data_IF_404643714742
#
_entry.id   IF_404643714742
#
_cell.length_a   1.000
_cell.length_b   1.000
_cell.length_c   1.000
_cell.angle_alpha   90.00
_cell.angle_beta   90.00
_cell.angle_gamma   90.00
#
_symmetry.space_group_name_H-M   'P 1'
#
loop_
_entity.id
_entity.type
_entity.pdbx_description
1 polymer ?
#
# COMPACT_ATOMS: atom_id res chain seq x y z
N UNK A 1 2.05 19.11 65.04
CA UNK A 1 2.11 19.48 63.53
C UNK A 1 2.67 18.74 62.98
N UNK A 2 3.80 18.00 63.24
CA UNK A 2 4.92 17.56 62.10
C UNK A 2 4.18 16.12 61.49
N UNK A 3 2.62 15.24 62.32
CA UNK A 3 2.27 14.11 61.78
C UNK A 3 1.69 14.46 60.47
N UNK A 4 0.70 15.39 60.46
CA UNK A 4 -0.19 15.62 59.53
C UNK A 4 0.66 16.05 57.82
N UNK A 5 2.05 16.81 58.48
CA UNK A 5 2.94 17.03 56.84
C UNK A 5 3.66 15.59 56.85
N UNK A 6 3.81 14.71 57.38
CA UNK A 6 4.00 13.21 57.09
C UNK A 6 2.90 12.56 55.93
N UNK A 7 1.47 12.92 56.72
CA UNK A 7 0.45 11.74 55.98
C UNK A 7 0.62 12.71 54.67
N UNK A 8 0.42 13.79 54.63
CA UNK A 8 0.35 14.37 53.47
C UNK A 8 1.41 14.37 52.32
N UNK A 9 2.69 14.16 52.74
CA UNK A 9 3.37 14.13 51.81
C UNK A 9 2.95 12.32 50.99
N UNK A 10 2.92 11.60 51.65
CA UNK A 10 2.48 10.12 51.42
C UNK A 10 1.66 10.04 50.89
N UNK A 11 0.71 10.75 50.56
CA UNK A 11 -0.91 10.75 49.60
C UNK A 11 -0.35 11.65 48.17
N UNK A 12 0.79 13.05 48.22
CA UNK A 12 1.02 13.41 47.56
C UNK A 12 2.45 12.39 46.56
N UNK A 13 3.53 11.50 47.31
CA UNK A 13 4.07 10.70 46.39
C UNK A 13 3.18 9.29 45.60
N UNK A 14 1.97 8.99 46.63
CA UNK A 14 1.25 8.12 45.53
C UNK A 14 0.86 8.73 44.54
N UNK A 15 0.16 9.85 44.41
CA UNK A 15 -0.59 10.84 43.59
C UNK A 15 0.65 10.70 42.07
N UNK A 16 1.73 10.96 42.40
CA UNK A 16 2.66 11.25 41.68
C UNK A 16 3.08 10.27 41.07
N UNK A 17 2.77 8.77 41.99
CA UNK A 17 3.41 7.86 41.45
C UNK A 17 1.88 7.04 40.41
N UNK A 18 0.91 7.52 41.10
CA UNK A 18 -0.31 6.93 40.09
C UNK A 18 -0.43 7.80 39.16
N UNK A 19 0.03 9.22 38.66
CA UNK A 19 0.01 10.35 37.40
C UNK A 19 0.97 9.36 37.13
N UNK A 20 1.81 9.47 37.10
CA UNK A 20 2.91 8.91 36.10
C UNK A 20 2.78 7.63 35.76
N UNK A 21 1.84 6.89 35.83
CA UNK A 21 1.91 5.67 35.27
C UNK A 21 0.46 5.87 33.91
N UNK A 22 0.21 7.26 33.57
CA UNK A 22 -0.43 7.71 33.22
C UNK A 22 -0.55 7.59 31.70
N UNK A 23 1.14 8.21 31.80
CA UNK A 23 1.77 8.67 30.80
C UNK A 23 2.74 7.41 29.73
N UNK A 24 1.52 6.26 29.72
CA UNK A 24 2.00 5.43 28.81
C UNK A 24 2.00 6.26 27.30
N UNK A 25 3.39 6.60 26.64
CA UNK A 25 3.10 6.94 25.47
C UNK A 25 2.72 5.49 24.65
N UNK A 26 1.95 5.40 23.76
CA UNK A 26 1.37 4.37 22.81
C UNK A 26 2.68 4.20 22.27
N UNK A 27 3.25 3.30 22.72
CA UNK A 27 4.08 1.99 21.35
C UNK A 27 2.78 1.32 20.70
N UNK A 28 2.56 1.26 19.18
CA UNK A 28 2.36 0.83 19.06
C UNK A 28 2.59 -0.83 18.77
N UNK A 29 1.91 -1.36 19.06
CA UNK A 29 2.41 -3.07 18.95
C UNK A 29 2.06 -3.36 17.49
N UNK A 30 3.35 -3.50 16.70
CA UNK A 30 3.25 -4.02 15.55
C UNK A 30 3.48 -5.62 15.11
N UNK A 31 2.91 -6.22 14.68
CA UNK A 31 3.72 -7.53 14.27
C UNK A 31 4.45 -7.27 12.89
N UNK A 32 5.55 -8.49 12.80
CA UNK A 32 6.66 -8.33 11.63
C UNK A 32 6.02 -8.33 10.61
N UNK A 33 4.90 -9.34 10.68
CA UNK A 33 4.21 -9.43 9.13
C UNK A 33 3.32 -8.32 8.83
N UNK A 34 3.46 -7.56 9.43
CA UNK A 34 2.26 -6.37 8.94
C UNK A 34 3.85 -5.00 8.16
N UNK A 35 5.02 -4.92 8.85
CA UNK A 35 6.15 -3.99 8.18
C UNK A 35 7.24 -4.88 7.88
N UNK A 36 7.24 -6.09 7.28
CA UNK A 36 7.93 -7.02 6.84
C UNK A 36 7.27 -8.02 5.90
N UNK A 37 8.12 -8.82 4.82
CA UNK A 37 8.02 -9.90 4.22
C UNK A 37 8.86 -10.64 4.29
N UNK A 38 8.70 -12.05 4.31
CA UNK A 38 9.46 -13.16 4.04
C UNK A 38 9.70 -13.57 2.71
N UNK A 39 11.12 -13.75 2.39
CA UNK A 39 11.65 -13.63 1.11
C UNK A 39 11.06 -14.69 0.06
N UNK A 40 10.78 -15.23 -1.03
CA UNK A 40 10.73 -16.66 -1.46
C UNK A 40 9.32 -16.53 -1.55
N UNK A 41 7.83 -16.08 -0.71
CA UNK A 41 7.16 -15.47 -1.16
C UNK A 41 6.70 -14.83 -2.21
N UNK A 42 6.96 -14.71 -3.44
CA UNK A 42 6.52 -13.67 -4.45
C UNK A 42 5.52 -13.74 -5.44
N UNK A 43 4.71 -12.97 -5.54
CA UNK A 43 3.36 -12.82 -6.63
C UNK A 43 4.52 -12.90 -7.91
N UNK A 44 4.04 -13.83 -8.95
CA UNK A 44 5.09 -13.47 -10.48
C UNK A 44 3.26 -12.72 -11.76
N UNK A 45 4.02 -11.75 -12.21
CA UNK A 45 3.32 -11.34 -13.23
C UNK A 45 4.03 -12.55 -14.56
N UNK A 46 2.58 -12.53 -15.22
CA UNK A 46 2.31 -13.76 -16.23
C UNK A 46 1.71 -12.39 -17.21
N UNK A 47 2.49 -12.42 -18.39
CA UNK A 47 1.85 -11.88 -19.52
C UNK A 47 1.29 -12.62 -20.88
N UNK A 48 0.35 -12.15 -21.95
CA UNK A 48 0.05 -13.23 -22.79
C UNK A 48 -0.56 -11.65 -23.47
N UNK A 49 -0.13 -12.59 -25.15
CA UNK A 49 -1.39 -12.26 -26.34
C UNK A 49 -2.05 -12.42 -26.55
N UNK A 50 -3.44 -12.39 -26.78
CA UNK A 50 -4.99 -12.79 -27.40
C UNK A 50 -5.61 -12.07 -28.27
N UNK A 51 -6.58 -12.97 -28.35
CA UNK A 51 -7.49 -12.30 -29.36
C UNK A 51 -8.88 -12.93 -29.14
N UNK A 52 -9.45 -11.39 -28.93
CA UNK A 52 -11.20 -11.88 -28.41
C UNK A 52 -11.94 -11.92 -29.48
N UNK A 53 -13.26 -12.48 -29.31
CA UNK A 53 -14.03 -12.57 -31.05
C UNK A 53 -15.40 -13.14 -30.05
N UNK A 54 -16.28 -12.44 -31.39
CA UNK A 54 -18.03 -12.48 -30.57
C UNK A 54 -18.27 -11.19 -30.18
N UNK A 55 -17.07 -9.79 -30.77
CA UNK A 55 -17.40 -8.59 -30.56
C UNK A 55 -18.70 -7.63 -31.49
N UNK A 56 -19.71 -6.78 -31.41
CA UNK A 56 -20.91 -6.06 -32.08
C UNK A 56 -20.64 -5.61 -32.79
N UNK A 57 -19.40 -5.83 -33.58
CA UNK A 57 -18.63 -4.64 -34.25
C UNK A 57 -18.15 -3.76 -33.59
N UNK A 58 -17.68 -3.87 -32.55
CA UNK A 58 -17.18 -2.91 -31.44
C UNK A 58 -15.15 -3.74 -31.37
N UNK A 59 -15.09 -4.49 -32.11
CA UNK A 59 -13.76 -4.54 -32.24
C UNK A 59 -12.86 -4.15 -33.23
N UNK A 60 -11.67 -4.38 -33.66
CA UNK A 60 -10.70 -3.71 -34.10
C UNK A 60 -10.86 -3.33 -35.58
N UNK A 61 -10.55 -2.34 -36.24
CA UNK A 61 -10.50 -1.54 -37.78
C UNK A 61 -9.70 -1.49 -38.37
N UNK A 62 -8.59 -1.08 -37.78
CA UNK A 62 -7.41 -0.09 -38.51
C UNK A 62 -6.39 -1.09 -37.90
N UNK A 63 -6.21 -2.43 -37.23
CA UNK A 63 -5.25 -3.05 -36.31
C UNK A 63 -4.88 -4.14 -37.50
N UNK A 64 -3.94 -4.12 -38.23
CA UNK A 64 -3.06 -4.66 -39.02
C UNK A 64 -2.68 -6.66 -38.30
N UNK A 65 -1.95 -5.97 -37.23
CA UNK A 65 -2.04 -7.54 -36.49
C UNK A 65 -3.04 -8.40 -36.03
N UNK A 66 -4.16 -7.54 -35.58
CA UNK A 66 -5.40 -8.16 -35.12
C UNK A 66 -5.70 -9.63 -36.41
N UNK A 67 -5.85 -9.08 -37.54
CA UNK A 67 -6.23 -9.43 -38.95
C UNK A 67 -5.07 -10.87 -39.19
N UNK A 68 -3.98 -10.58 -38.61
CA UNK A 68 -2.43 -11.64 -38.89
C UNK A 68 -2.89 -12.42 -37.78
N UNK A 69 -2.91 -11.93 -36.53
CA UNK A 69 -3.56 -13.08 -35.63
C UNK A 69 -4.47 -13.99 -35.40
N UNK A 70 -5.09 -13.42 -35.94
CA UNK A 70 -6.83 -14.40 -36.46
C UNK A 70 -6.23 -15.12 -37.74
N UNK A 71 -5.38 -14.94 -38.86
CA UNK A 71 -4.81 -16.03 -39.56
C UNK A 71 -4.45 -17.10 -39.25
N UNK A 72 -3.13 -15.95 -38.13
CA UNK A 72 -2.16 -17.60 -37.57
C UNK A 72 -2.95 -18.43 -36.59
N UNK A 73 -4.02 -17.86 -36.14
CA UNK A 73 -5.02 -18.78 -34.88
C UNK A 73 -5.75 -19.61 -35.82
N UNK A 74 -6.46 -19.21 -36.63
CA UNK A 74 -7.03 -20.42 -37.53
C UNK A 74 -6.30 -21.50 -38.90
N UNK A 75 -4.78 -20.74 -38.99
CA UNK A 75 -3.46 -21.42 -39.39
C UNK A 75 -3.56 -22.85 -38.60
N UNK A 76 -2.97 -22.73 -37.30
CA UNK A 76 -2.80 -23.58 -36.32
C UNK A 76 -3.90 -24.46 -36.12
N UNK A 77 -5.38 -23.98 -36.84
CA UNK A 77 -6.59 -25.20 -36.44
C UNK A 77 -6.43 -26.07 -37.54
N UNK A 78 -5.96 -25.66 -39.13
CA UNK A 78 -5.69 -26.08 -39.64
C UNK A 78 -6.60 -25.47 -40.97
N UNK A 79 -7.02 -24.13 -40.73
CA UNK A 79 -7.91 -23.39 -41.82
C UNK A 79 -7.10 -22.19 -42.07
N UNK A 80 -6.92 -22.02 -43.57
CA UNK A 80 -6.58 -21.14 -44.43
C UNK A 80 -7.73 -20.18 -44.29
N UNK A 81 -7.50 -18.60 -43.53
CA UNK A 81 -8.36 -17.55 -43.92
C UNK A 81 -7.38 -16.33 -44.78
N UNK A 82 -8.17 -15.85 -45.56
CA UNK A 82 -7.54 -14.44 -45.97
C UNK A 82 -8.51 -13.29 -44.79
N UNK A 83 -8.47 -13.16 -44.34
CA UNK A 83 -8.77 -12.51 -43.09
C UNK A 83 -8.16 -10.47 -43.73
N UNK A 84 -8.85 -9.47 -44.14
CA UNK A 84 -8.38 -8.01 -44.09
C UNK A 84 -8.77 -7.46 -42.76
N UNK A 85 -8.20 -6.23 -42.71
CA UNK A 85 -7.99 -5.68 -42.00
C UNK A 85 -9.47 -4.73 -41.14
N UNK A 86 -10.33 -4.30 -42.05
CA UNK A 86 -11.36 -3.93 -42.24
C UNK A 86 -12.74 -5.09 -42.02
N UNK A 87 -12.33 -6.55 -41.94
CA UNK A 87 -13.56 -6.89 -41.74
C UNK A 87 -13.25 -7.77 -40.37
N UNK A 88 -12.39 -7.11 -39.41
CA UNK A 88 -11.91 -7.44 -38.00
C UNK A 88 -13.15 -7.11 -36.69
N UNK A 89 -14.01 -6.25 -37.20
CA UNK A 89 -14.59 -5.65 -36.19
C UNK A 89 -15.61 -6.18 -35.34
N UNK A 90 -15.34 -8.13 -35.57
CA UNK A 90 -15.87 -8.80 -34.75
C UNK A 90 -14.85 -9.36 -33.70
N UNK A 91 -13.69 -8.68 -33.52
CA UNK A 91 -12.32 -9.58 -32.84
C UNK A 91 -11.41 -8.16 -32.90
N UNK A 92 -10.94 -8.50 -31.44
CA UNK A 92 -10.17 -7.67 -30.73
C UNK A 92 -8.61 -8.21 -30.16
N UNK A 93 -7.55 -7.82 -31.17
CA UNK A 93 -6.30 -8.05 -30.26
C UNK A 93 -5.73 -7.17 -28.89
N UNK A 94 -5.89 -7.98 -27.59
CA UNK A 94 -5.84 -7.92 -26.42
C UNK A 94 -4.46 -8.23 -26.09
N UNK A 95 -4.29 -7.48 -24.86
CA UNK A 95 -2.66 -7.37 -23.74
C UNK A 95 -3.89 -8.76 -22.59
N UNK A 96 -3.68 -9.70 -22.30
CA UNK A 96 -3.61 -10.28 -20.98
C UNK A 96 -2.42 -10.70 -20.00
N UNK A 97 -2.83 -10.04 -18.94
CA UNK A 97 -2.42 -9.89 -17.69
C UNK A 97 -2.66 -10.82 -16.44
N UNK A 98 -1.92 -11.19 -15.88
CA UNK A 98 -2.59 -12.02 -14.40
C UNK A 98 -0.90 -12.18 -13.45
N UNK A 99 -1.61 -12.80 -12.45
CA UNK A 99 -0.30 -12.58 -10.93
C UNK A 99 -0.57 -14.46 -11.01
N UNK A 100 0.13 -14.79 -10.61
CA UNK A 100 0.72 -16.16 -10.61
C UNK A 100 1.77 -16.21 -9.07
N UNK A 101 0.60 -16.28 -8.05
CA UNK A 101 1.51 -17.15 -6.65
C UNK A 101 2.41 -18.04 -7.02
N UNK A 102 3.36 -18.08 -6.00
CA UNK A 102 4.42 -18.74 -5.98
C UNK A 102 4.44 -20.36 -5.63
N UNK A 103 3.25 -20.72 -5.54
CA UNK A 103 2.86 -22.22 -4.64
C UNK A 103 1.01 -22.44 -5.40
N UNK A 104 1.26 -21.77 -6.89
CA UNK A 104 0.17 -22.31 -7.82
C UNK A 104 0.60 -23.76 -8.09
N UNK A 105 0.02 -24.84 -7.99
CA UNK A 105 -0.10 -25.93 -8.66
C UNK A 105 -0.67 -26.28 -10.11
N UNK A 106 -0.33 -27.38 -10.78
CA UNK A 106 -1.03 -27.10 -12.25
C UNK A 106 -2.28 -27.67 -11.32
N UNK A 107 -3.28 -26.71 -12.36
CA UNK A 107 -4.65 -26.85 -12.42
C UNK A 107 -5.44 -25.86 -11.74
N UNK A 108 -4.52 -25.20 -11.14
CA UNK A 108 -5.06 -23.64 -10.37
C UNK A 108 -5.50 -23.24 -10.97
N UNK A 109 -6.65 -22.30 -11.11
CA UNK A 109 -6.92 -21.28 -11.49
C UNK A 109 -6.98 -19.55 -11.27
N UNK A 110 -6.59 -18.83 -12.07
CA UNK A 110 -6.47 -17.46 -11.81
C UNK A 110 -7.60 -16.38 -13.00
N UNK A 111 -7.63 -15.32 -12.33
CA UNK A 111 -8.08 -14.50 -12.58
C UNK A 111 -6.91 -13.82 -13.70
N UNK A 112 -7.67 -13.42 -14.68
CA UNK A 112 -7.11 -12.55 -15.63
C UNK A 112 -7.10 -10.96 -16.10
N UNK A 113 -6.45 -10.24 -16.16
CA UNK A 113 -6.88 -8.99 -16.87
C UNK A 113 -6.67 -8.92 -18.37
N UNK A 114 -7.83 -8.76 -19.24
CA UNK A 114 -7.84 -8.52 -20.73
C UNK A 114 -8.05 -7.40 -21.14
N UNK A 115 -7.01 -6.32 -21.63
CA UNK A 115 -6.93 -5.23 -21.98
C UNK A 115 -6.93 -5.12 -24.05
N UNK A 116 -7.96 -4.16 -24.36
CA UNK A 116 -7.44 -3.98 -25.61
C UNK A 116 -5.79 -3.01 -26.13
N UNK A 117 -5.29 -3.85 -26.82
CA UNK A 117 -4.31 -3.12 -27.50
C UNK A 117 -4.36 -2.36 -28.85
N UNK A 118 -5.45 -2.59 -29.47
CA UNK A 118 -6.02 -2.02 -30.83
C UNK A 118 -6.97 -1.19 -30.64
N UNK A 119 -7.50 -0.69 -32.09
CA UNK A 119 -8.17 0.47 -31.88
C UNK A 119 -9.81 -0.26 -31.42
N UNK A 120 -10.09 -1.32 -30.93
CA UNK A 120 -11.50 -1.52 -30.14
C UNK A 120 -11.91 -0.49 -29.70
N UNK A 121 -13.51 -0.63 -30.16
CA UNK A 121 -14.42 0.62 -29.22
C UNK A 121 -14.80 0.09 -27.75
N UNK A 122 -15.18 -1.78 -27.55
CA UNK A 122 -15.33 -2.04 -26.64
C UNK A 122 -14.95 -3.80 -26.74
N UNK A 123 -14.64 -3.79 -25.66
CA UNK A 123 -14.47 -5.82 -25.62
C UNK A 123 -15.91 -6.30 -24.83
N UNK A 124 -16.70 -5.74 -24.81
CA UNK A 124 -18.16 -6.05 -24.11
C UNK A 124 -18.70 -7.34 -24.92
N UNK A 125 -19.37 -8.21 -24.46
CA UNK A 125 -19.81 -9.61 -25.28
C UNK A 125 -18.76 -10.35 -25.86
N UNK A 126 -17.59 -9.80 -25.55
CA UNK A 126 -16.53 -10.65 -26.15
C UNK A 126 -16.25 -12.10 -25.30
N UNK A 127 -15.47 -12.89 -25.92
CA UNK A 127 -15.15 -14.11 -25.68
C UNK A 127 -13.51 -14.41 -26.51
N UNK A 128 -12.57 -14.45 -24.68
CA UNK A 128 -10.97 -14.58 -24.87
C UNK A 128 -10.94 -16.01 -25.55
N UNK A 129 -10.23 -16.16 -26.74
CA UNK A 129 -9.51 -17.08 -27.24
C UNK A 129 -8.43 -17.92 -26.10
N UNK A 130 -8.42 -18.89 -26.48
CA UNK A 130 -7.17 -19.88 -25.55
C UNK A 130 -5.74 -19.02 -26.07
N UNK A 131 -5.03 -18.57 -24.81
CA UNK A 131 -3.83 -17.54 -25.17
C UNK A 131 -2.92 -18.30 -24.10
N UNK A 132 -1.33 -18.66 -24.22
CA UNK A 132 -0.78 -18.76 -23.53
C UNK A 132 -0.27 -17.49 -22.85
N UNK A 133 0.11 -17.67 -21.46
CA UNK A 133 0.55 -16.75 -20.55
C UNK A 133 2.14 -16.98 -20.44
N UNK A 134 2.88 -15.95 -20.16
CA UNK A 134 4.43 -16.27 -20.08
C UNK A 134 5.23 -15.18 -19.01
N UNK A 135 6.07 -15.65 -18.36
CA UNK A 135 6.81 -14.69 -17.79
C UNK A 135 7.77 -13.79 -18.54
N UNK A 136 8.58 -13.04 -18.05
CA UNK A 136 9.91 -12.52 -18.98
C UNK A 136 10.85 -13.59 -19.38
N UNK A 137 10.49 -14.67 -19.38
CA UNK A 137 11.21 -16.25 -19.87
C UNK A 137 10.16 -16.55 -20.65
N UNK A 138 10.57 -16.94 -22.31
CA UNK A 138 9.74 -17.94 -22.87
C UNK A 138 8.75 -19.08 -22.76
N UNK A 139 8.59 -19.39 -21.44
CA UNK A 139 8.41 -20.51 -20.91
C UNK A 139 6.71 -20.28 -20.55
N UNK A 140 6.02 -21.10 -20.97
CA UNK A 140 4.32 -20.70 -20.51
C UNK A 140 4.06 -20.97 -19.47
N UNK A 141 3.60 -20.58 -18.51
CA UNK A 141 2.95 -20.84 -17.04
C UNK A 141 1.50 -21.13 -17.03
N UNK A 142 0.59 -20.18 -17.43
CA UNK A 142 -0.71 -20.72 -17.20
C UNK A 142 -1.26 -20.55 -19.02
N UNK A 143 -2.57 -20.87 -19.21
CA UNK A 143 -3.37 -20.69 -20.59
C UNK A 143 -4.82 -19.75 -20.00
N UNK A 144 -4.53 -18.77 -20.84
CA UNK A 144 -6.30 -17.72 -20.34
C UNK A 144 -7.31 -18.21 -21.85
N UNK A 145 -8.62 -18.31 -21.20
CA UNK A 145 -9.67 -18.22 -21.96
C UNK A 145 -10.70 -17.95 -21.18
N UNK A 146 -11.77 -17.68 -21.93
CA UNK A 146 -13.42 -17.35 -21.37
C UNK A 146 -14.00 -16.08 -21.99
N UNK A 147 -15.12 -15.80 -21.00
CA UNK A 147 -16.01 -14.72 -21.22
C UNK A 147 -15.43 -13.50 -20.16
N UNK A 148 -15.51 -12.68 -21.35
CA UNK A 148 -15.32 -11.29 -20.57
C UNK A 148 -16.02 -10.75 -19.42
N UNK A 149 -15.79 -10.17 -18.24
CA UNK A 149 -16.86 -9.37 -17.34
C UNK A 149 -15.87 -8.20 -17.44
N UNK A 150 -17.30 -7.31 -17.01
CA UNK A 150 -16.85 -5.85 -16.68
C UNK A 150 -17.89 -5.35 -15.68
N UNK A 151 -16.42 -5.25 -14.68
CA UNK A 151 -17.17 -4.43 -13.74
C UNK A 151 -17.98 -3.16 -13.24
N UNK A 152 -18.97 -2.99 -12.95
CA UNK A 152 -19.33 -1.54 -12.88
C UNK A 152 -21.27 -1.61 -13.59
N UNK A 153 -22.42 -1.14 -12.66
CA UNK A 153 -23.38 -0.85 -12.97
C UNK A 153 -23.35 0.28 -13.75
N UNK A 154 -24.61 0.12 -14.87
CA UNK A 154 -24.57 1.12 -15.88
C UNK A 154 -25.16 2.56 -15.07
N UNK A 155 -24.42 3.67 -15.13
CA UNK A 155 -24.83 4.78 -15.03
C UNK A 155 -25.45 5.59 -15.73
N UNK A 156 -27.19 4.85 -15.24
CA UNK A 156 -28.13 5.51 -16.53
C UNK A 156 -28.03 7.05 -16.06
N UNK A 157 -27.42 7.56 -17.02
CA UNK A 157 -26.86 9.06 -17.27
C UNK A 157 -28.39 9.60 -18.45
N UNK A 158 -29.56 10.07 -17.76
CA UNK A 158 -30.83 10.65 -18.27
C UNK A 158 -29.99 12.05 -18.41
N UNK A 159 -29.18 12.10 -19.60
CA UNK A 159 -29.08 13.45 -20.22
C UNK A 159 -28.65 12.94 -21.58
N UNK A 160 -28.97 14.13 -22.76
CA UNK A 160 -28.46 13.63 -24.32
C UNK A 160 -27.29 14.14 -24.30
N UNK A 161 -26.10 12.85 -24.16
CA UNK A 161 -24.74 13.09 -23.88
C UNK A 161 -24.30 11.92 -23.85
N UNK A 162 -24.43 10.93 -23.58
CA UNK A 162 -23.72 9.68 -22.88
C UNK A 162 -22.70 9.32 -23.61
N UNK A 163 -21.47 9.79 -23.52
CA UNK A 163 -20.31 9.59 -24.04
C UNK A 163 -20.17 7.91 -23.10
N UNK A 164 -20.72 7.12 -23.58
CA UNK A 164 -21.10 5.71 -22.61
C UNK A 164 -19.17 5.48 -22.54
N UNK A 165 -18.55 4.71 -21.07
CA UNK A 165 -17.72 4.17 -20.69
C UNK A 165 -16.77 3.21 -21.78
N UNK A 166 -16.10 3.35 -22.84
CA UNK A 166 -15.67 2.98 -23.38
C UNK A 166 -14.92 1.23 -22.47
N UNK A 167 -15.44 0.13 -22.34
CA UNK A 167 -15.13 -0.57 -21.75
C UNK A 167 -14.21 -1.77 -22.99
N UNK A 168 -12.99 -1.04 -22.67
CA UNK A 168 -11.82 -1.64 -23.82
C UNK A 168 -11.14 -2.57 -22.63
N UNK A 169 -11.24 -2.74 -21.21
CA UNK A 169 -10.32 -3.43 -20.27
C UNK A 169 -11.86 -4.18 -19.48
N UNK A 170 -11.34 -5.83 -19.02
CA UNK A 170 -12.38 -6.49 -18.35
C UNK A 170 -11.35 -7.59 -17.68
N UNK A 171 -12.14 -8.58 -17.40
CA UNK A 171 -11.95 -9.79 -16.27
C UNK A 171 -12.34 -10.54 -16.85
N UNK A 172 -11.70 -12.16 -16.97
CA UNK A 172 -11.85 -13.28 -17.11
C UNK A 172 -11.88 -13.69 -15.87
N UNK A 173 -12.96 -14.33 -14.75
CA UNK A 173 -12.68 -14.84 -13.25
C UNK A 173 -12.27 -16.29 -13.76
N UNK A 174 -11.31 -16.27 -13.45
CA UNK A 174 -10.55 -18.50 -12.82
C UNK A 174 -10.57 -18.84 -14.76
N UNK A 175 -10.05 -17.35 -15.50
CA UNK A 175 -10.26 -17.93 -17.02
C UNK A 175 -9.00 -18.56 -17.26
N UNK A 176 -7.52 -18.17 -16.71
CA UNK A 176 -6.48 -18.93 -16.41
C UNK A 176 -6.36 -19.89 -16.19
N UNK A 177 -5.43 -21.21 -16.21
CA UNK A 177 -5.66 -22.11 -15.98
C UNK A 177 -4.09 -22.90 -15.74
N UNK A 178 -3.57 -22.93 -14.39
CA UNK A 178 -1.79 -23.13 -14.43
C UNK A 178 -1.53 -24.49 -14.97
N UNK A 179 -0.72 -24.19 -16.31
CA UNK A 179 0.22 -25.04 -16.66
C UNK A 179 1.62 -26.02 -16.25
N UNK A 180 2.35 -24.73 -15.56
CA UNK A 180 3.47 -25.00 -14.65
C UNK A 180 3.70 -24.61 -13.50
N UNK A 181 4.27 -25.09 -12.39
CA UNK A 181 4.43 -24.92 -11.41
C UNK A 181 5.56 -24.34 -11.41
N UNK A 182 5.82 -23.04 -10.58
CA UNK A 182 7.35 -22.11 -10.61
C UNK A 182 8.17 -22.97 -9.63
N UNK A 183 9.33 -23.45 -10.34
CA UNK A 183 10.77 -23.89 -9.76
C UNK A 183 11.01 -23.10 -8.17
N UNK A 184 10.68 -23.12 -7.40
CA UNK A 184 11.08 -22.31 -6.18
C UNK A 184 10.90 -23.94 -5.12
N UNK A 185 12.31 -23.63 -4.62
CA UNK A 185 12.50 -24.71 -3.33
C UNK A 185 12.63 -24.00 -2.21
N UNK A 186 11.65 -22.42 -1.64
CA UNK A 186 12.08 -22.07 -0.58
C UNK A 186 12.41 -22.76 0.70
N UNK A 187 11.76 -23.87 0.79
CA UNK A 187 12.34 -24.92 1.86
C UNK A 187 13.55 -25.46 2.15
N UNK A 188 14.15 -25.43 0.64
CA UNK A 188 15.77 -25.13 0.70
C UNK A 188 16.92 -24.28 0.90
N UNK A 189 16.40 -23.22 0.97
CA UNK A 189 17.57 -22.44 1.77
C UNK A 189 18.05 -22.31 2.90
N UNK A 190 19.54 -22.58 2.57
CA UNK A 190 19.77 -22.57 4.10
C UNK A 190 19.80 -21.35 5.31
N UNK A 191 19.10 -20.06 4.56
CA UNK A 191 18.37 -19.12 5.40
C UNK A 191 17.22 -18.82 4.96
N UNK A 192 16.43 -18.00 6.24
CA UNK A 192 15.30 -17.50 6.14
C UNK A 192 15.91 -15.43 5.65
N UNK A 193 15.29 -15.21 5.10
CA UNK A 193 15.65 -14.01 4.19
C UNK A 193 14.29 -13.08 4.83
N UNK A 194 14.28 -11.92 5.37
CA UNK A 194 13.13 -10.88 5.70
C UNK A 194 13.97 -9.13 5.16
N UNK A 195 12.12 -9.36 4.33
CA UNK A 195 12.69 -7.68 3.83
C UNK A 195 11.46 -6.69 4.23
N UNK A 196 11.85 -5.43 4.80
CA UNK A 196 11.76 -4.99 5.55
C UNK A 196 11.16 -4.11 4.60
N UNK A 197 9.39 -3.91 4.36
CA UNK A 197 9.07 -2.96 3.68
C UNK A 197 9.08 -1.06 3.75
N UNK A 198 9.79 -0.68 4.80
CA UNK A 198 10.48 0.64 5.07
C UNK A 198 12.15 0.87 5.72
N UNK A 199 12.51 1.18 5.43
CA UNK A 199 14.05 1.57 5.33
C UNK A 199 14.24 2.88 6.79
N UNK A 200 14.29 1.95 8.03
CA UNK A 200 14.41 2.30 9.32
C UNK A 200 15.47 1.54 10.40
N UNK A 201 16.43 2.24 10.29
CA UNK A 201 17.70 1.35 11.06
C UNK A 201 17.00 1.62 12.54
N UNK A 202 16.19 2.16 13.37
CA UNK A 202 15.20 2.62 14.91
C UNK A 202 14.59 0.78 14.67
N UNK A 203 13.97 0.62 13.62
CA UNK A 203 12.85 -0.29 13.36
C UNK A 203 14.10 -2.10 13.16
N UNK A 204 14.64 -1.48 12.12
CA UNK A 204 15.76 -2.87 12.11
C UNK A 204 16.29 -3.46 13.47
N UNK A 205 16.61 -2.15 14.32
CA UNK A 205 17.70 -2.92 15.67
C UNK A 205 16.83 -3.44 16.25
N UNK A 206 15.25 -2.45 16.87
CA UNK A 206 14.24 -3.62 17.34
C UNK A 206 13.84 -4.80 17.28
N UNK A 207 13.40 -4.91 15.53
CA UNK A 207 13.34 -6.62 15.02
C UNK A 207 14.58 -7.51 15.36
N UNK A 208 15.69 -6.83 14.98
CA UNK A 208 16.78 -7.84 14.79
C UNK A 208 17.37 -8.37 16.58
N UNK A 209 17.33 -7.36 17.70
CA UNK A 209 17.07 -7.40 18.99
C UNK A 209 15.84 -8.75 19.28
N UNK A 210 15.07 -8.24 18.76
CA UNK A 210 13.75 -9.38 19.14
C UNK A 210 13.76 -10.80 18.56
N UNK A 211 14.23 -10.69 17.58
CA UNK A 211 14.35 -12.31 17.31
C UNK A 211 15.36 -13.46 17.90
N UNK A 212 16.43 -12.29 18.20
CA UNK A 212 17.65 -12.87 18.57
C UNK A 212 17.30 -13.26 20.29
N UNK A 213 16.20 -12.49 20.99
CA UNK A 213 15.95 -12.78 21.91
C UNK A 213 14.87 -14.36 22.23
N UNK A 214 13.96 -14.76 21.19
CA UNK A 214 13.48 -15.67 20.67
C UNK A 214 13.99 -17.22 20.52
N UNK A 215 15.22 -17.03 19.41
CA UNK A 215 15.53 -18.30 18.68
C UNK A 215 16.40 -18.81 19.68
N UNK A 216 17.23 -18.49 20.42
CA UNK A 216 17.80 -19.66 21.01
C UNK A 216 16.87 -20.05 22.29
N UNK A 217 16.13 -19.50 23.07
CA UNK A 217 15.38 -20.76 24.15
C UNK A 217 14.28 -21.83 23.03
N UNK A 218 13.26 -20.91 22.00
CA UNK A 218 12.51 -21.48 21.63
C UNK A 218 12.76 -23.00 20.38
N UNK A 219 13.82 -22.36 19.77
CA UNK A 219 14.22 -23.22 18.61
C UNK A 219 15.88 -23.71 18.42
N UNK A 220 15.99 -23.39 19.86
CA UNK A 220 17.74 -23.80 19.91
C UNK A 220 18.78 -22.78 18.74
N UNK A 221 18.18 -21.80 18.25
CA UNK A 221 19.51 -21.34 17.13
C UNK A 221 20.01 -20.13 17.78
N UNK A 222 21.27 -19.82 17.69
CA UNK A 222 21.69 -18.94 18.45
C UNK A 222 21.96 -17.60 17.56
N UNK A 223 22.23 -16.11 18.61
CA UNK A 223 21.76 -15.10 18.33
C UNK A 223 22.44 -14.60 17.38
N UNK A 224 24.00 -14.87 17.28
CA UNK A 224 24.69 -14.66 15.74
C UNK A 224 23.97 -15.51 14.48
N UNK A 225 23.06 -16.38 14.16
CA UNK A 225 22.39 -16.80 13.07
C UNK A 225 21.58 -15.32 12.98
N UNK A 226 21.58 -14.47 13.51
CA UNK A 226 20.58 -12.76 12.79
C UNK A 226 21.37 -12.21 12.47
N UNK A 227 21.47 -11.78 10.93
CA UNK A 227 22.49 -11.04 10.72
C UNK A 227 21.60 -9.73 9.49
N UNK A 228 21.61 -8.17 10.48
CA UNK A 228 21.32 -7.43 8.98
C UNK A 228 21.97 -7.16 8.56
N UNK A 229 21.63 -7.38 6.97
CA UNK A 229 22.44 -7.41 5.47
C UNK A 229 22.52 -5.65 5.08
N UNK A 230 20.93 -4.95 5.05
CA UNK A 230 20.90 -3.91 4.55
C UNK A 230 19.82 -2.93 5.41
N UNK A 231 19.53 -1.67 5.10
CA UNK A 231 18.73 -0.75 5.89
C UNK A 231 17.10 -1.46 5.46
N UNK A 232 16.97 -2.59 5.40
CA UNK A 232 15.75 -3.11 4.83
C UNK A 232 15.87 -4.48 5.04
N UNK A 233 16.65 -5.35 5.11
CA UNK A 233 17.15 -6.71 4.89
C UNK A 233 17.68 -7.46 6.09
N UNK A 234 17.21 -8.48 6.45
CA UNK A 234 17.70 -9.45 7.53
C UNK A 234 17.87 -10.62 7.41
N UNK A 235 18.92 -11.51 7.23
CA UNK A 235 19.18 -12.99 6.85
C UNK A 235 19.50 -13.46 8.75
N UNK A 236 18.84 -14.96 8.55
CA UNK A 236 18.68 -15.74 9.32
C UNK A 236 19.60 -16.95 8.93
N UNK A 237 20.50 -17.15 9.55
CA UNK A 237 21.24 -18.75 9.00
C UNK A 237 20.47 -19.43 9.75
N UNK A 238 20.07 -20.78 9.23
CA UNK A 238 19.85 -21.85 9.72
C UNK A 238 21.06 -23.38 9.48
N UNK A 239 21.44 -23.31 10.79
CA UNK A 239 22.65 -23.78 10.38
C UNK A 239 22.24 -25.64 9.63
N UNK A 240 22.98 -26.72 10.11
CA UNK A 240 22.50 -27.58 8.81
C UNK A 240 21.90 -28.87 10.03
N UNK A 241 21.57 -28.35 11.01
CA UNK A 241 20.74 -28.60 12.20
C UNK A 241 19.18 -28.52 12.01
N UNK A 242 18.91 -27.44 11.36
CA UNK A 242 17.36 -27.46 10.76
C UNK A 242 16.83 -28.28 9.68
N UNK A 243 16.24 -29.01 10.32
CA UNK A 243 15.85 -29.92 8.45
C UNK A 243 14.72 -29.33 7.76
N UNK A 244 14.86 -29.37 6.52
CA UNK A 244 14.05 -28.35 5.54
C UNK A 244 12.36 -29.40 5.58
N UNK A 245 11.39 -28.50 5.58
CA UNK A 245 10.49 -29.43 5.48
C UNK A 245 9.85 -30.09 7.09
N UNK A 246 10.43 -29.41 8.27
CA UNK A 246 9.82 -29.90 9.47
C UNK A 246 8.75 -28.95 9.87
N UNK A 247 8.19 -29.69 11.07
CA UNK A 247 7.21 -28.37 11.93
C UNK A 247 7.89 -28.12 12.76
N UNK A 248 9.14 -28.00 12.95
CA UNK A 248 10.10 -27.10 13.80
C UNK A 248 9.91 -25.74 12.97
N UNK A 249 10.30 -25.90 11.41
CA UNK A 249 10.45 -24.73 10.53
C UNK A 249 9.20 -23.91 10.55
N UNK A 250 8.00 -24.78 10.36
CA UNK A 250 6.86 -23.87 9.79
C UNK A 250 6.98 -23.68 11.37
N UNK A 251 6.79 -23.97 12.32
CA UNK A 251 6.98 -23.17 13.44
C UNK A 251 7.70 -22.12 14.14
N UNK A 252 9.16 -21.96 13.52
CA UNK A 252 9.79 -21.31 13.59
C UNK A 252 9.42 -19.54 12.39
N UNK A 253 8.65 -20.12 11.44
CA UNK A 253 8.48 -19.27 10.78
C UNK A 253 6.87 -18.39 10.71
N UNK A 254 6.66 -19.19 11.68
CA UNK A 254 5.15 -18.64 12.39
C UNK A 254 5.87 -17.93 13.27
N UNK A 255 6.45 -18.14 14.37
CA UNK A 255 7.02 -17.49 15.73
C UNK A 255 7.65 -15.79 15.22
N UNK A 256 7.95 -16.27 13.65
CA UNK A 256 8.82 -14.62 12.97
C UNK A 256 7.81 -13.33 12.94
N UNK A 257 6.80 -14.36 12.06
CA UNK A 257 5.79 -13.55 11.51
C UNK A 257 4.81 -13.10 12.48
N UNK A 258 4.31 -13.66 13.85
CA UNK A 258 3.39 -13.27 14.69
C UNK A 258 4.62 -12.06 15.89
N UNK A 259 5.65 -12.10 15.63
CA UNK A 259 6.71 -11.46 16.31
C UNK A 259 6.06 -10.17 16.51
N UNK A 260 5.91 -9.58 17.33
CA UNK A 260 5.57 -8.16 18.16
C UNK A 260 7.09 -7.33 18.53
N UNK A 261 6.70 -6.06 17.91
CA UNK A 261 7.95 -5.28 17.81
C UNK A 261 7.42 -4.05 18.30
N UNK A 262 7.92 -3.28 19.14
CA UNK A 262 7.44 -2.01 19.52
C UNK A 262 8.39 -1.12 18.62
N UNK A 263 7.36 -0.73 17.90
CA UNK A 263 8.36 0.36 16.54
C UNK A 263 7.66 1.91 16.69
N UNK A 264 8.31 3.36 16.51
CA UNK A 264 7.26 4.51 16.43
C UNK A 264 7.26 4.42 14.68
N UNK A 265 6.23 4.49 14.61
CA UNK A 265 4.56 4.91 13.23
C UNK A 265 5.22 6.44 13.38
N UNK A 266 5.36 6.44 12.35
CA UNK A 266 5.91 8.55 11.98
C UNK A 266 4.07 8.47 11.40
N UNK A 267 3.54 9.55 12.16
CA UNK A 267 2.23 10.43 12.11
C UNK A 267 2.31 10.72 10.71
N UNK A 268 1.14 10.41 10.28
CA UNK A 268 0.73 10.78 8.80
C UNK A 268 -0.28 11.97 8.62
N UNK A 269 -0.07 12.07 7.80
CA UNK A 269 -1.55 13.15 7.03
C UNK A 269 -1.90 13.08 5.68
N UNK A 270 -2.99 12.45 5.23
CA UNK A 270 -2.89 11.92 4.07
C UNK A 270 -4.31 13.06 3.67
N UNK A 271 -4.25 13.55 2.72
CA UNK A 271 -4.76 15.18 1.56
C UNK A 271 -5.53 14.36 0.49
N UNK A 272 -6.51 14.32 -0.20
CA UNK A 272 -7.12 14.30 -1.20
C UNK A 272 -7.74 15.51 -1.82
N UNK A 273 -7.05 16.33 -2.58
CA UNK A 273 -7.00 17.52 -3.59
C UNK A 273 -8.24 17.35 -4.23
N UNK A 274 -8.59 16.58 -4.54
CA UNK A 274 -9.85 16.47 -5.37
C UNK A 274 -10.61 15.98 -4.78
N UNK A 275 -11.59 15.35 -3.61
CA UNK A 275 -12.04 15.17 -2.74
C UNK A 275 -12.75 16.41 -1.62
N UNK A 276 -11.04 16.79 -1.27
CA UNK A 276 -11.19 17.74 0.08
C UNK A 276 -11.08 16.48 1.35
N UNK A 277 -11.20 15.35 1.04
CA UNK A 277 -10.98 14.85 2.41
C UNK A 277 -9.26 14.51 2.98
N UNK A 278 -8.91 15.01 4.17
CA UNK A 278 -8.04 14.95 5.52
C UNK A 278 -8.33 13.98 6.15
N UNK A 279 -7.21 13.42 6.11
CA UNK A 279 -7.08 12.17 7.53
C UNK A 279 -5.75 11.73 8.24
N UNK A 280 -5.92 12.12 9.03
CA UNK A 280 -4.50 12.29 10.03
C UNK A 280 -4.66 11.03 10.87
N UNK A 281 -3.64 10.27 11.08
CA UNK A 281 -3.32 9.41 12.09
C UNK A 281 -2.38 10.10 13.55
N UNK A 282 -3.11 9.31 14.34
CA UNK A 282 -2.27 9.80 15.68
C UNK A 282 -2.55 10.85 16.49
N UNK A 283 -1.60 11.37 17.16
CA UNK A 283 -1.82 12.50 17.97
C UNK A 283 -0.41 13.63 17.21
N UNK A 284 -0.76 14.26 16.38
CA UNK A 284 0.03 14.69 15.77
C UNK A 284 0.34 16.23 15.91
N UNK A 285 1.32 16.89 16.55
CA UNK A 285 1.78 18.06 17.36
C UNK A 285 2.16 18.84 15.97
N UNK A 286 2.52 20.26 16.40
CA UNK A 286 2.85 21.30 15.92
C UNK A 286 3.06 22.09 16.94
N UNK A 287 4.62 22.65 16.08
CA UNK A 287 5.53 23.78 17.13
C UNK A 287 5.05 24.68 16.90
N UNK A 288 5.52 26.16 17.81
CA UNK A 288 5.24 27.42 17.53
C UNK A 288 6.03 28.15 16.20
N UNK A 289 5.15 28.19 15.71
CA UNK A 289 5.34 28.74 14.28
C UNK A 289 4.40 29.83 13.94
N UNK A 290 4.57 31.15 13.03
CA UNK A 290 3.47 32.12 12.28
C UNK A 290 3.54 31.81 11.04
N UNK A 291 2.13 31.54 10.41
CA UNK A 291 2.23 31.39 8.68
C UNK A 291 1.31 32.50 8.43
N UNK A 292 1.66 33.11 7.81
CA UNK A 292 0.71 34.29 6.56
C UNK A 292 0.58 34.08 5.08
N UNK A 293 -1.04 33.84 4.94
CA UNK A 293 -1.27 33.41 3.28
C UNK A 293 -2.82 34.02 3.15
N UNK A 294 -2.21 35.04 2.05
CA UNK A 294 -3.37 35.68 1.42
C UNK A 294 -4.45 35.78 2.38
N UNK A 295 -4.10 36.86 3.30
CA UNK A 295 -4.62 37.52 4.18
C UNK A 295 -5.29 36.66 5.34
N UNK A 296 -4.90 35.50 5.53
CA UNK A 296 -4.70 34.65 6.81
C UNK A 296 -3.35 34.56 7.80
N UNK A 297 -3.76 35.07 8.68
CA UNK A 297 -2.50 35.04 9.65
C UNK A 297 -2.87 33.66 10.50
N UNK A 298 -2.43 32.61 10.33
CA UNK A 298 -2.10 31.60 11.68
C UNK A 298 -1.36 31.71 12.39
N UNK A 299 -1.15 31.79 13.90
CA UNK A 299 -0.15 32.03 15.17
C UNK A 299 -0.11 31.11 15.85
N UNK A 300 0.67 29.87 16.12
CA UNK A 300 0.83 29.15 16.99
C UNK A 300 2.08 28.91 18.31
N UNK A 301 1.17 29.74 19.52
CA UNK A 301 2.65 29.61 20.21
C UNK A 301 2.48 28.70 21.46
N UNK A 302 3.45 28.67 22.10
CA UNK A 302 3.46 28.25 23.75
C UNK A 302 2.77 29.00 24.76
N UNK A 303 2.04 28.60 25.62
CA UNK A 303 1.34 29.52 26.86
C UNK A 303 2.51 30.06 27.71
N UNK A 304 3.31 29.09 28.09
CA UNK A 304 4.02 29.29 28.79
C UNK A 304 5.77 30.10 28.30
N UNK A 305 5.56 31.02 27.14
CA UNK A 305 6.33 32.07 26.50
C UNK A 305 5.65 33.26 26.73
N UNK A 306 4.41 33.15 26.74
CA UNK A 306 3.93 34.47 27.00
C UNK A 306 4.60 35.56 27.63
N UNK A 307 4.87 35.09 28.60
CA UNK A 307 5.37 35.97 29.99
C UNK A 307 6.48 37.01 29.70
N UNK A 308 7.56 36.95 28.48
CA UNK A 308 8.84 36.99 28.56
C UNK A 308 8.51 37.77 26.94
N UNK A 309 7.73 37.96 26.21
CA UNK A 309 7.57 38.75 25.07
C UNK A 309 6.46 39.73 25.12
N UNK A 310 5.48 39.80 25.83
CA UNK A 310 4.20 40.52 26.21
C UNK A 310 3.81 41.63 27.31
N UNK A 311 4.78 42.30 27.62
CA UNK A 311 4.49 43.47 28.89
C UNK A 311 3.87 44.30 28.43
N UNK A 312 2.19 44.09 28.93
CA UNK A 312 0.78 44.68 28.41
C UNK A 312 0.19 43.86 27.52
N UNK A 313 -1.00 44.18 27.68
CA UNK A 313 -1.91 43.37 26.69
C UNK A 313 -2.28 44.22 25.31
N UNK A 314 -1.60 44.23 24.32
CA UNK A 314 -2.12 44.63 22.67
C UNK A 314 -3.52 44.10 22.65
N UNK A 315 -4.59 44.40 22.33
CA UNK A 315 -5.64 43.19 21.66
C UNK A 315 -5.11 42.82 19.97
N UNK A 316 -5.49 41.62 19.69
CA UNK A 316 -4.84 41.24 18.24
C UNK A 316 -5.84 42.46 17.26
N UNK A 317 -4.73 43.01 16.28
CA UNK A 317 -5.34 43.42 14.99
C UNK A 317 -6.42 42.48 14.59
N UNK A 318 -7.68 43.15 13.45
CA UNK A 318 -8.86 41.82 13.11
C UNK A 318 -8.39 41.02 12.00
N UNK A 319 -6.72 40.31 11.66
CA UNK A 319 -6.88 39.61 10.82
C UNK A 319 -5.73 38.62 11.42
N UNK A 320 -5.43 38.72 12.88
CA UNK A 320 -4.51 37.70 13.38
C UNK A 320 -5.02 36.46 14.06
N UNK A 321 -5.25 35.33 13.31
CA UNK A 321 -6.19 34.51 14.22
C UNK A 321 -5.40 33.48 15.36
N UNK A 322 -5.52 33.71 16.91
CA UNK A 322 -4.81 33.08 17.90
C UNK A 322 -5.83 32.01 17.92
N UNK A 323 -5.08 30.58 17.95
CA UNK A 323 -5.63 29.54 18.40
C UNK A 323 -5.22 29.30 19.94
N UNK A 324 -6.32 30.07 20.75
CA UNK A 324 -6.47 29.23 21.50
C UNK A 324 -6.78 27.52 22.00
N UNK A 325 -5.96 26.76 22.29
CA UNK A 325 -6.08 25.33 22.87
C UNK A 325 -5.89 24.56 21.91
N UNK A 326 -4.66 24.64 21.04
CA UNK A 326 -4.51 22.84 20.14
C UNK A 326 -3.11 23.34 20.04
N UNK A 327 -2.32 22.26 20.37
CA UNK A 327 -0.90 21.80 19.71
C UNK A 327 -0.75 20.93 18.67
N UNK A 328 -1.75 20.72 18.10
CA UNK A 328 -2.45 19.76 17.29
C UNK A 328 -2.90 19.69 15.68
N UNK A 329 -2.68 19.06 14.71
CA UNK A 329 -2.98 19.36 13.20
C UNK A 329 -4.46 19.60 13.14
N UNK A 330 -5.22 18.59 13.72
CA UNK A 330 -6.80 18.76 13.55
C UNK A 330 -7.30 20.13 13.45
N UNK A 331 -6.67 20.42 14.99
CA UNK A 331 -7.33 21.74 15.62
C UNK A 331 -6.62 22.95 14.77
N UNK A 332 -5.33 22.65 13.80
CA UNK A 332 -4.88 23.66 12.56
C UNK A 332 -6.03 23.75 11.73
N UNK A 333 -6.58 22.35 10.56
CA UNK A 333 -7.27 22.33 9.93
C UNK A 333 -8.66 22.59 10.38
N UNK A 334 -9.33 21.88 11.95
CA UNK A 334 -10.43 22.64 11.65
C UNK A 334 -10.61 24.46 12.02
N UNK A 335 -9.40 25.31 12.43
CA UNK A 335 -9.31 26.45 12.56
C UNK A 335 -9.29 27.35 10.80
N UNK A 336 -8.94 26.03 9.83
CA UNK A 336 -8.54 26.88 8.78
C UNK A 336 -9.97 26.68 8.18
N UNK A 337 -10.72 25.42 8.49
CA UNK A 337 -11.61 25.44 7.59
C UNK A 337 -12.98 26.17 8.13
N UNK A 338 -13.12 26.53 9.31
CA UNK A 338 -13.59 27.24 10.18
C UNK A 338 -13.60 28.97 9.59
N UNK A 339 -12.92 29.23 8.78
CA UNK A 339 -12.39 30.95 8.46
C UNK A 339 -12.94 30.66 6.80
N UNK A 340 -13.03 29.52 6.49
CA UNK A 340 -13.33 28.90 5.23
C UNK A 340 -12.05 29.16 3.80
N UNK A 341 -10.90 28.72 4.67
CA UNK A 341 -9.81 28.43 3.76
C UNK A 341 -10.42 27.35 2.72
N UNK A 342 -9.36 27.16 1.54
CA UNK A 342 -9.87 26.35 0.65
C UNK A 342 -8.83 25.01 1.06
N UNK A 343 -9.52 23.92 0.52
CA UNK A 343 -8.13 22.71 0.52
C UNK A 343 -6.93 23.09 0.25
N UNK A 344 -6.78 23.52 -0.89
CA UNK A 344 -5.43 23.79 -2.05
C UNK A 344 -5.18 25.40 -0.58
N UNK A 345 -5.77 25.85 0.18
CA UNK A 345 -4.88 26.55 0.97
C UNK A 345 -4.14 25.95 2.35
N UNK A 346 -4.84 25.19 2.82
CA UNK A 346 -4.65 24.14 4.04
C UNK A 346 -3.91 23.33 3.30
N UNK A 347 -3.84 22.36 2.23
CA UNK A 347 -2.26 21.95 1.95
C UNK A 347 -0.99 23.24 1.87
N UNK A 348 -1.13 24.06 1.29
CA UNK A 348 -0.39 24.49 1.11
C UNK A 348 0.59 25.17 2.60
N UNK A 349 0.14 25.64 3.27
CA UNK A 349 0.10 25.43 5.15
C UNK A 349 0.47 24.64 5.41
N UNK A 350 0.39 23.31 5.24
CA UNK A 350 0.45 22.27 5.73
C UNK A 350 1.93 21.99 5.31
N UNK A 351 1.86 21.93 3.91
CA UNK A 351 3.34 21.66 3.47
C UNK A 351 4.49 23.06 4.14
N UNK A 352 3.76 24.44 4.43
CA UNK A 352 4.52 25.17 4.73
C UNK A 352 5.34 24.87 6.22
N UNK A 353 4.21 24.52 6.96
CA UNK A 353 4.27 23.75 8.62
C UNK A 353 5.41 22.42 8.42
N UNK A 354 5.10 21.43 7.28
CA UNK A 354 6.26 20.89 7.40
C UNK A 354 7.91 21.03 6.84
N UNK A 355 7.90 22.22 5.89
CA UNK A 355 9.21 22.40 5.57
C UNK A 355 10.23 23.41 6.36
N UNK A 356 9.00 24.29 7.56
CA UNK A 356 9.37 24.95 8.85
C UNK A 356 10.16 24.09 9.71
N UNK A 357 9.73 22.70 9.57
CA UNK A 357 10.10 21.39 10.87
C UNK A 357 9.35 21.90 11.81
N UNK A 358 8.12 22.61 11.79
CA UNK A 358 7.07 22.46 12.86
C UNK A 358 6.38 21.89 12.76
N UNK A 359 6.11 21.13 11.62
CA UNK A 359 5.02 19.76 11.52
C UNK A 359 5.43 18.19 11.70
N UNK A 360 5.59 17.98 12.73
CA UNK A 360 6.31 16.47 13.11
C UNK A 360 5.63 15.63 12.59
N UNK A 361 5.31 15.10 11.01
CA UNK A 361 4.72 14.12 10.39
C UNK A 361 4.71 13.83 8.75
N UNK A 362 4.56 13.17 8.46
CA UNK A 362 4.72 12.27 6.78
C UNK A 362 3.24 13.44 6.34
N UNK A 363 3.24 13.82 5.02
CA UNK A 363 2.48 15.11 4.64
C UNK A 363 2.35 14.12 2.90
N UNK A 364 1.28 13.53 2.43
CA UNK A 364 0.83 12.65 1.54
C UNK A 364 -0.38 13.04 0.49
N UNK A 365 -0.17 13.74 -0.40
CA UNK A 365 -1.36 14.27 -1.21
C UNK A 365 -1.61 13.65 -2.41
N UNK A 366 -3.12 13.04 -2.82
CA UNK A 366 -3.44 12.35 -3.64
C UNK A 366 -4.53 13.07 -4.50
#
# INVERSE_FOLDING_TARGET
>A
MKTKYSIFCMFLSVWIFLFASLLSLNAAELKLKDIARIEGIRENQITGYGIVVGLPGTGDSKTPFTSESMRNYLKNLGVEANLKPDQTRNIASVLITATIPTYSRKGDKLNVIVSSIGDAKSLEGGVLLQSPLKTAGDKTFAVASGVISFGGRQEQERGSGARGNKKTVGIVHGGAIVEQELDQNFYASEKIQIQLENQDFTALNAIVSRIRSILPGKHGIGPESVVPVSPSEIDIVLGKTFENKSDAFLTLLSDIENLTVETQVKPKVIINERTGVIVMGGNITIEEVAVSRSGLNLTVMDKNRRRSWFGKEQEPVKSSFLIEESTSVGDVVEALNKVGASTRDIIVILEALKKSGALHAELEIQ
#
